data_IF_212566404272
#
_entry.id   IF_212566404272
#
_cell.length_a   1.000
_cell.length_b   1.000
_cell.length_c   1.000
_cell.angle_alpha   90.00
_cell.angle_beta   90.00
_cell.angle_gamma   90.00
#
_symmetry.space_group_name_H-M   'P 1'
#
loop_
_entity.id
_entity.type
_entity.pdbx_description
1 polymer ?
#
# COMPACT_ATOMS: atom_id res chain seq x y z
N UNK A 1 13.18 -1.03 -2.92
CA UNK A 1 12.05 -1.73 -3.86
C UNK A 1 10.89 -2.25 -3.49
N UNK A 2 9.87 -2.13 -3.83
CA UNK A 2 8.07 -2.81 -3.23
C UNK A 2 8.69 -4.41 -3.44
N UNK A 3 8.66 -4.82 -2.64
CA UNK A 3 7.93 -6.60 -2.67
C UNK A 3 6.66 -7.23 -2.42
N UNK A 4 6.11 -6.80 -1.56
CA UNK A 4 4.68 -7.12 -1.63
C UNK A 4 3.83 -5.98 -1.27
N UNK A 5 2.69 -6.32 -1.88
CA UNK A 5 1.26 -4.96 -1.84
C UNK A 5 0.31 -6.08 -1.70
N UNK A 6 -0.79 -5.50 -0.53
CA UNK A 6 -2.09 -6.65 -0.92
C UNK A 6 -3.12 -5.02 -0.28
N UNK A 7 -4.03 -5.27 -0.93
CA UNK A 7 -4.93 -4.35 -0.51
C UNK A 7 -6.59 -5.13 -0.42
N UNK A 8 -7.37 -4.94 0.82
CA UNK A 8 -8.68 -5.28 0.83
C UNK A 8 -10.02 -4.28 1.08
N UNK A 9 -11.26 -4.51 0.46
CA UNK A 9 -12.40 -3.70 0.22
C UNK A 9 -12.08 -2.39 -0.84
N UNK A 10 -11.91 -2.86 -1.76
CA UNK A 10 -10.79 -1.37 -2.54
C UNK A 10 -11.84 -1.98 -3.95
N UNK A 11 -12.56 -0.71 -3.96
CA UNK A 11 -13.05 -0.70 -5.87
C UNK A 11 -14.07 -2.03 -5.76
N UNK A 12 -13.32 -2.82 -6.83
CA UNK A 12 -13.37 -4.52 -7.17
C UNK A 12 -13.01 -5.47 -5.98
N UNK A 13 -12.06 -4.89 -5.61
CA UNK A 13 -11.15 -6.18 -4.38
C UNK A 13 -12.42 -6.19 -3.38
N UNK A 14 -13.14 -7.09 -3.38
CA UNK A 14 -13.82 -7.54 -2.32
C UNK A 14 -13.09 -7.86 -1.17
N UNK A 15 -11.96 -8.93 -1.37
CA UNK A 15 -11.22 -10.15 -0.34
C UNK A 15 -10.52 -9.23 -0.74
N UNK A 16 -8.89 -9.46 0.41
CA UNK A 16 -7.86 -9.19 0.36
C UNK A 16 -7.01 -9.90 -0.86
N UNK A 17 -6.18 -9.03 -1.82
CA UNK A 17 -5.47 -9.25 -3.37
C UNK A 17 -4.14 -8.97 -2.77
N UNK A 18 -3.03 -9.74 -3.21
CA UNK A 18 -1.94 -9.83 -2.97
C UNK A 18 -1.21 -9.81 -3.79
N UNK A 19 -0.52 -9.30 -4.05
CA UNK A 19 0.96 -9.53 -5.67
C UNK A 19 2.13 -9.47 -4.12
N UNK A 20 3.04 -10.09 -4.65
CA UNK A 20 4.26 -10.68 -4.28
C UNK A 20 5.52 -10.25 -5.31
N UNK A 21 5.89 -10.04 -5.18
CA UNK A 21 7.24 -9.61 -6.39
C UNK A 21 8.65 -9.97 -5.92
N UNK A 22 8.48 -10.60 -4.94
CA UNK A 22 9.32 -11.41 -4.10
C UNK A 22 9.56 -12.75 -4.59
N UNK A 23 8.97 -13.31 -5.37
CA UNK A 23 8.55 -14.89 -5.65
C UNK A 23 9.11 -15.02 -7.01
N UNK A 24 9.91 -14.90 -7.21
CA UNK A 24 10.47 -15.03 -8.76
C UNK A 24 11.16 -16.42 -8.77
N UNK A 25 9.97 -17.03 -9.66
CA UNK A 25 10.11 -18.54 -9.82
C UNK A 25 11.45 -18.54 -10.57
N UNK A 26 12.17 -19.57 -10.84
CA UNK A 26 13.41 -19.73 -11.29
C UNK A 26 13.11 -19.29 -13.09
N UNK A 27 12.88 -18.63 -13.50
CA UNK A 27 12.32 -18.35 -14.69
C UNK A 27 13.86 -17.67 -15.76
N UNK A 28 14.48 -18.76 -17.03
CA UNK A 28 15.45 -18.47 -17.29
C UNK A 28 15.47 -17.38 -18.72
N UNK A 29 13.89 -16.75 -18.59
CA UNK A 29 13.68 -15.16 -19.82
C UNK A 29 13.48 -13.99 -18.51
N UNK A 30 14.14 -12.84 -19.41
CA UNK A 30 13.71 -12.00 -19.08
C UNK A 30 14.66 -11.19 -17.35
N UNK A 31 15.79 -11.91 -17.41
CA UNK A 31 17.00 -11.57 -16.13
C UNK A 31 16.61 -10.08 -15.61
N UNK A 32 16.49 -9.13 -17.39
CA UNK A 32 16.80 -7.35 -17.01
C UNK A 32 15.36 -6.72 -15.95
N UNK A 33 14.47 -7.94 -16.19
CA UNK A 33 13.07 -7.70 -15.77
C UNK A 33 12.86 -8.10 -13.76
N UNK A 34 14.27 -8.55 -13.30
CA UNK A 34 14.43 -9.11 -11.52
C UNK A 34 15.54 -8.26 -10.88
N UNK A 35 16.10 -7.92 -10.42
CA UNK A 35 16.53 -7.35 -9.32
C UNK A 35 16.66 -8.16 -7.90
N UNK A 36 18.44 -8.23 -7.48
CA UNK A 36 18.44 -8.68 -6.42
C UNK A 36 16.66 -9.43 -5.69
N UNK A 37 16.40 -10.54 -6.69
CA UNK A 37 15.51 -11.21 -6.43
C UNK A 37 14.03 -11.00 -6.27
N UNK A 38 13.78 -9.34 -6.53
CA UNK A 38 12.48 -8.84 -6.94
C UNK A 38 12.49 -8.64 -8.00
N UNK A 39 10.67 -8.62 -8.50
CA UNK A 39 10.64 -8.45 -9.53
C UNK A 39 10.27 -7.13 -9.97
N UNK A 40 11.43 -6.05 -10.91
CA UNK A 40 11.44 -4.60 -10.81
C UNK A 40 10.39 -4.09 -11.77
N UNK A 41 10.19 -5.03 -12.87
CA UNK A 41 9.56 -4.88 -14.36
C UNK A 41 8.40 -5.80 -14.30
N UNK A 42 6.88 -5.37 -14.45
CA UNK A 42 5.77 -6.63 -14.74
C UNK A 42 4.86 -6.19 -15.73
N UNK A 43 4.03 -6.68 -16.26
CA UNK A 43 2.81 -6.90 -17.13
C UNK A 43 2.41 -7.40 -17.12
N UNK A 44 0.80 -6.70 -16.43
CA UNK A 44 -0.60 -6.87 -16.28
C UNK A 44 -1.51 -7.03 -17.39
N UNK A 45 -2.22 -7.89 -17.98
CA UNK A 45 -2.47 -7.94 -19.18
C UNK A 45 -4.42 -9.07 -18.79
N UNK A 46 -4.88 -8.82 -19.15
CA UNK A 46 -6.45 -9.63 -19.04
C UNK A 46 -7.61 -8.37 -19.70
N UNK A 47 -8.53 -9.25 -20.00
CA UNK A 47 -10.10 -8.71 -20.45
C UNK A 47 -10.23 -7.38 -19.93
N UNK A 48 -10.86 -6.42 -20.49
CA UNK A 48 -11.64 -4.90 -20.12
C UNK A 48 -12.53 -5.53 -18.96
N UNK A 49 -12.18 -4.20 -17.49
CA UNK A 49 -13.14 -3.86 -16.96
C UNK A 49 -12.84 -5.47 -15.48
N UNK A 50 -11.87 -5.81 -15.35
CA UNK A 50 -11.32 -7.23 -14.66
C UNK A 50 -10.40 -6.08 -13.39
N UNK A 51 -10.47 -5.01 -13.26
CA UNK A 51 -9.55 -4.06 -12.48
C UNK A 51 -8.12 -3.75 -12.64
N UNK A 52 -7.77 -3.84 -13.74
CA UNK A 52 -6.22 -3.74 -13.94
C UNK A 52 -5.95 -2.39 -13.47
N UNK A 53 -6.90 -1.33 -13.83
CA UNK A 53 -6.78 0.22 -13.84
C UNK A 53 -7.09 0.27 -12.11
N UNK A 54 -7.96 -0.31 -11.29
CA UNK A 54 -8.02 -0.37 -10.22
C UNK A 54 -6.91 -0.64 -9.39
N UNK A 55 -6.42 -1.49 -9.87
CA UNK A 55 -4.77 -2.28 -9.25
C UNK A 55 -3.96 -1.21 -9.22
N UNK A 56 -3.52 -0.34 -10.39
CA UNK A 56 -2.61 0.22 -10.73
C UNK A 56 -3.22 1.86 -9.48
N UNK A 57 -4.35 2.25 -9.30
CA UNK A 57 -4.82 3.51 -8.14
C UNK A 57 -4.19 2.30 -6.91
N UNK A 58 -4.97 1.18 -6.30
CA UNK A 58 -4.30 0.73 -5.58
C UNK A 58 -3.01 0.77 -5.23
N UNK A 59 -2.28 0.44 -6.11
CA UNK A 59 -0.56 0.63 -5.92
C UNK A 59 -0.34 1.68 -5.58
N UNK A 60 -0.26 2.58 -6.11
CA UNK A 60 -0.27 4.35 -6.26
C UNK A 60 -0.79 4.99 -5.20
N UNK A 61 -1.91 4.30 -3.96
CA UNK A 61 -3.14 5.25 -2.85
C UNK A 61 -1.45 5.67 -1.94
N UNK A 62 -0.64 4.76 -1.87
CA UNK A 62 0.21 5.01 -1.04
C UNK A 62 1.13 6.50 -1.63
N UNK A 63 1.58 7.18 -2.71
CA UNK A 63 1.62 8.18 -2.81
C UNK A 63 0.43 9.64 -2.54
N UNK A 64 -0.86 9.36 -2.48
CA UNK A 64 -1.79 9.94 -1.86
C UNK A 64 -1.64 10.29 -0.81
N UNK A 65 -1.25 9.32 0.52
CA UNK A 65 -1.04 9.11 1.96
C UNK A 65 0.09 10.20 2.29
N UNK A 66 1.17 9.90 1.13
CA UNK A 66 2.44 10.39 1.51
C UNK A 66 3.05 11.80 1.27
N UNK A 67 2.03 12.21 0.23
CA UNK A 67 2.42 13.85 -0.54
C UNK A 67 1.12 14.19 -0.41
N UNK A 68 1.44 15.55 -0.27
CA UNK A 68 -0.16 16.88 -0.23
C UNK A 68 -0.30 17.37 -1.21
N UNK A 69 0.22 16.43 -2.91
CA UNK A 69 -0.16 16.49 -4.07
C UNK A 69 -2.06 16.64 -4.30
N UNK A 70 -2.08 18.09 -4.76
CA UNK A 70 -3.62 17.77 -5.10
C UNK A 70 -4.17 16.80 -5.42
N UNK A 71 -5.49 16.39 -4.52
CA UNK A 71 -6.70 14.96 -4.99
C UNK A 71 -7.68 15.51 -5.91
N UNK A 72 -7.58 14.49 -7.44
CA UNK A 72 -8.38 14.70 -8.32
C UNK A 72 -9.69 14.09 -7.63
N UNK A 73 -10.80 14.33 -7.42
CA UNK A 73 -11.70 13.99 -6.50
C UNK A 73 -12.85 13.05 -7.72
N UNK A 74 -12.04 13.15 -8.21
CA UNK A 74 -13.34 12.50 -9.92
C UNK A 74 -12.34 10.75 -9.62
N UNK A 75 -10.98 10.53 -8.85
CA UNK A 75 -10.69 9.07 -9.17
C UNK A 75 -10.73 8.30 -7.81
N UNK A 76 -11.12 9.26 -6.85
CA UNK A 76 -11.78 8.52 -5.60
C UNK A 76 -13.18 8.11 -5.35
N UNK A 77 -14.29 8.85 -6.44
CA UNK A 77 -15.36 8.33 -6.56
C UNK A 77 -15.72 6.71 -6.25
N UNK A 78 -16.04 6.01 -5.73
CA UNK A 78 -16.53 4.51 -5.02
C UNK A 78 -14.93 4.36 -4.57
N UNK A 79 -14.64 4.39 -4.09
CA UNK A 79 -13.04 4.18 -2.92
C UNK A 79 -13.16 2.87 -2.84
N UNK A 80 -14.59 2.70 -1.63
CA UNK A 80 -14.73 1.80 -0.92
C UNK A 80 -15.32 0.36 -2.21
N UNK A 81 -15.16 -1.08 -2.08
CA UNK A 81 -16.16 -1.99 -2.34
C UNK A 81 -17.57 -1.28 -2.77
N UNK A 82 -18.18 -1.41 -3.55
CA UNK A 82 -19.75 -1.22 -3.39
C UNK A 82 -20.62 -2.02 -2.95
N UNK A 83 -20.01 -3.79 -2.09
CA UNK A 83 -20.77 -4.58 -1.74
C UNK A 83 -20.64 -4.19 -0.90
N UNK A 84 -19.36 -3.52 0.43
CA UNK A 84 -19.14 -3.04 1.84
C UNK A 84 -18.77 -1.60 1.68
N UNK A 85 -19.27 -0.98 1.86
CA UNK A 85 -19.24 0.48 1.86
C UNK A 85 -18.62 1.04 3.03
N UNK A 86 -19.68 0.10 4.36
CA UNK A 86 -19.09 0.07 5.57
C UNK A 86 -18.11 -0.85 6.47
N UNK A 87 -17.81 -0.89 5.54
CA UNK A 87 -16.01 -1.66 6.19
C UNK A 87 -14.52 -0.85 5.37
N UNK A 88 -14.06 -0.70 6.41
CA UNK A 88 -12.68 -0.25 6.21
C UNK A 88 -11.81 -0.86 5.08
N UNK A 89 -11.38 -0.21 4.98
CA UNK A 89 -10.27 -0.73 3.29
C UNK A 89 -8.66 0.07 4.01
N UNK A 90 -8.23 -1.64 3.90
CA UNK A 90 -6.80 -2.01 4.46
C UNK A 90 -6.17 -1.78 2.89
N UNK A 91 -4.61 -1.64 2.99
CA UNK A 91 -3.37 -1.24 2.09
C UNK A 91 -2.43 -1.81 3.10
N UNK A 92 -1.14 -2.42 2.50
CA UNK A 92 -0.47 -3.27 3.13
C UNK A 92 0.86 -2.96 2.03
N UNK A 93 1.59 -2.86 2.55
CA UNK A 93 3.22 -2.35 1.40
C UNK A 93 4.13 -3.03 1.85
N UNK A 94 4.82 -3.90 1.28
CA UNK A 94 6.42 -4.37 1.97
C UNK A 94 7.44 -3.81 0.47
N UNK A 95 8.49 -3.08 1.50
CA UNK A 95 9.69 -2.91 0.88
C UNK A 95 10.95 -3.21 1.33
N UNK A 96 11.49 -3.21 0.26
CA UNK A 96 13.25 -3.52 1.00
C UNK A 96 14.16 -2.34 0.18
N UNK A 97 14.99 -1.72 1.14
CA UNK A 97 15.75 -0.74 0.96
C UNK A 97 17.06 -0.96 1.66
N UNK A 98 18.03 -1.48 0.71
CA UNK A 98 19.47 -1.99 1.05
C UNK A 98 19.56 -3.58 1.88
N UNK A 99 19.42 -3.63 3.32
CA UNK A 99 19.45 -4.25 3.95
C UNK A 99 17.89 -4.53 5.09
N UNK A 100 17.42 -3.51 4.83
CA UNK A 100 16.22 -3.10 5.92
C UNK A 100 15.06 -3.22 5.36
N UNK A 101 13.80 -4.36 5.75
CA UNK A 101 12.90 -3.98 5.80
C UNK A 101 12.05 -3.10 6.02
N UNK A 102 11.04 -2.47 5.27
CA UNK A 102 10.28 -1.63 5.87
C UNK A 102 8.49 -2.31 5.27
N UNK A 103 7.93 -1.91 6.08
CA UNK A 103 6.48 -2.45 6.11
C UNK A 103 5.34 -1.38 6.50
N UNK A 104 4.43 -1.03 5.63
CA UNK A 104 3.59 0.17 5.97
C UNK A 104 2.31 -0.03 5.65
N UNK A 105 1.49 -0.30 6.67
CA UNK A 105 0.21 -0.38 6.63
C UNK A 105 -0.77 0.79 6.87
N UNK A 106 -1.78 1.03 6.54
CA UNK A 106 -2.91 1.87 7.03
C UNK A 106 -4.35 1.54 6.51
N UNK A 107 -4.87 1.85 7.11
CA UNK A 107 -6.78 1.64 7.07
C UNK A 107 -7.36 2.71 6.91
N UNK A 108 -8.53 3.06 6.29
CA UNK A 108 -9.21 4.23 5.82
C UNK A 108 -10.83 3.87 5.70
N UNK A 109 -11.17 4.74 5.75
CA UNK A 109 -13.00 4.26 5.93
C UNK A 109 -13.34 4.89 4.27
N UNK A 110 -12.79 6.25 3.79
CA UNK A 110 -13.30 6.76 2.85
C UNK A 110 -11.26 7.27 2.06
N UNK A 111 -11.11 8.06 1.05
CA UNK A 111 -10.16 8.30 0.64
C UNK A 111 -9.29 9.21 1.40
N UNK A 112 -10.17 10.26 2.10
CA UNK A 112 -9.52 11.24 3.24
C UNK A 112 -9.33 10.59 4.60
N UNK A 113 -10.05 9.68 5.32
CA UNK A 113 -10.04 9.57 6.27
C UNK A 113 -9.16 8.12 6.75
N UNK A 114 -7.95 8.45 7.20
CA UNK A 114 -7.16 7.32 8.07
C UNK A 114 -7.53 6.93 9.34
N UNK A 115 -8.15 5.54 9.47
CA UNK A 115 -8.48 5.55 10.67
C UNK A 115 -7.27 4.79 11.73
N UNK A 116 -6.37 4.04 10.97
CA UNK A 116 -4.62 3.06 11.49
C UNK A 116 -4.17 3.79 10.36
N UNK A 117 -2.60 3.82 10.76
CA UNK A 117 -1.35 3.93 10.36
C UNK A 117 -0.40 3.28 10.93
N UNK A 118 0.43 2.17 10.53
CA UNK A 118 2.07 1.64 11.11
C UNK A 118 2.50 1.46 10.34
N UNK A 119 3.77 1.94 11.18
CA UNK A 119 5.02 1.71 9.91
C UNK A 119 6.45 0.72 10.83
N UNK A 120 6.65 -0.11 10.16
CA UNK A 120 7.39 -1.24 10.51
C UNK A 120 9.28 -0.98 10.10
N UNK A 121 10.34 -1.40 10.69
CA UNK A 121 11.00 -1.36 10.32
C UNK A 121 11.81 -2.58 10.83
N UNK A 122 12.34 -3.72 10.00
CA UNK A 122 12.29 -4.72 10.24
C UNK A 122 11.63 -5.70 11.31
N UNK A 123 10.39 -5.43 10.89
CA UNK A 123 9.74 -6.05 11.97
C UNK A 123 8.97 -5.23 13.23
N UNK A 124 10.20 -4.18 13.82
CA UNK A 124 9.76 -3.76 14.80
C UNK A 124 8.51 -2.37 14.53
N UNK A 125 7.56 -2.25 15.02
CA UNK A 125 6.88 -1.15 15.27
C UNK A 125 7.87 0.27 15.24
N UNK A 126 7.94 1.02 14.48
CA UNK A 126 8.67 2.48 15.04
C UNK A 126 7.71 3.94 14.52
N UNK A 127 6.25 3.71 14.14
CA UNK A 127 4.93 4.61 14.13
C UNK A 127 4.04 4.07 14.08
N UNK A 128 3.05 4.51 14.86
CA UNK A 128 1.66 3.90 14.78
C UNK A 128 0.93 5.12 15.05
N UNK A 129 -0.47 5.46 14.35
CA UNK A 129 -1.58 5.92 14.62
C UNK A 129 -2.76 5.47 14.43
N UNK A 130 -3.37 5.77 15.58
CA UNK A 130 -4.78 5.08 15.68
C UNK A 130 -5.77 6.24 15.75
N UNK A 131 -6.46 6.46 15.07
CA UNK A 131 -7.30 7.84 15.27
C UNK A 131 -6.82 9.29 15.19
N UNK A 132 -6.69 9.70 16.41
CA UNK A 132 -5.67 11.14 17.06
C UNK A 132 -4.75 10.67 17.85
N UNK A 133 -4.40 9.34 17.98
CA UNK A 133 -3.29 8.64 18.90
C UNK A 133 -2.29 8.34 18.65
N UNK A 134 -1.21 9.35 18.42
CA UNK A 134 0.31 8.62 17.77
C UNK A 134 1.11 8.24 18.55
N UNK A 135 1.81 7.52 18.28
CA UNK A 135 2.89 6.57 19.07
C UNK A 135 4.08 6.72 18.25
N UNK A 136 5.45 6.97 18.27
CA UNK A 136 6.40 6.45 18.10
C UNK A 136 7.57 6.36 19.02
N UNK A 137 8.63 5.24 18.22
CA UNK A 137 10.10 4.85 19.12
C UNK A 137 11.26 5.68 18.24
N UNK A 138 10.87 6.63 17.32
CA UNK A 138 12.03 7.16 16.27
C UNK A 138 12.54 8.35 17.74
N UNK A 139 13.38 8.58 17.94
CA UNK A 139 14.61 9.40 18.47
C UNK A 139 14.31 10.89 18.10
N UNK A 140 13.97 11.55 18.54
CA UNK A 140 13.89 13.06 18.20
C UNK A 140 12.48 13.74 17.51
N UNK A 141 11.57 12.57 17.77
CA UNK A 141 10.17 12.57 17.26
C UNK A 141 8.90 13.16 18.08
N UNK A 142 9.53 13.68 19.38
CA UNK A 142 8.73 14.12 20.49
C UNK A 142 8.45 15.00 19.93
N UNK A 143 8.32 16.33 18.81
CA UNK A 143 7.42 17.22 18.50
C UNK A 143 6.92 17.10 17.86
N UNK A 144 6.40 15.86 16.99
CA UNK A 144 5.42 15.46 16.08
C UNK A 144 3.72 15.74 16.57
N UNK A 145 3.63 15.20 18.06
CA UNK A 145 2.15 15.45 18.96
C UNK A 145 1.70 16.35 19.07
N UNK A 146 2.06 17.82 18.19
CA UNK A 146 1.33 18.62 18.50
C UNK A 146 0.46 19.30 17.33
N UNK A 147 0.22 18.71 16.11
CA UNK A 147 -1.10 19.30 15.65
C UNK A 147 -1.80 19.10 15.27
#
# INVERSE_FOLDING_TARGET
MLTSFSVKNFKNFEKKFTIDLSNTKQYAYSEACVKDGIVKTGLIYGPNSIGKSNLGKAIFDIVQNLTDKERTPALYSSYANAKHLELAIEFVYEFVFGSSRVRYEYTKLTYEDIIKEVFFIDGVEVVSRYGDTFHTALEGSETLNSN
#
